data_IF_904030150129
#
_entry.id   IF_904030150129
#
_cell.length_a   1.000
_cell.length_b   1.000
_cell.length_c   1.000
_cell.angle_alpha   90.00
_cell.angle_beta   90.00
_cell.angle_gamma   90.00
#
_symmetry.space_group_name_H-M   'P 1'
#
loop_
_entity.id
_entity.type
_entity.pdbx_description
1 polymer ?
#
# COMPACT_ATOMS: atom_id res chain seq x y z
N UNK A 1 -11.07 0.73 -10.20
CA UNK A 1 -10.60 -0.18 -10.68
C UNK A 1 -10.24 0.86 -12.14
N UNK A 2 -10.73 2.47 -12.60
CA UNK A 2 -10.21 3.59 -13.10
C UNK A 2 -8.59 3.74 -13.66
N UNK A 3 -8.20 4.24 -12.37
CA UNK A 3 -6.97 4.24 -12.33
C UNK A 3 -5.90 3.23 -13.16
N UNK A 4 -6.07 1.80 -12.54
CA UNK A 4 -5.65 0.93 -12.99
C UNK A 4 -5.71 0.52 -14.78
N UNK A 5 -6.84 0.52 -15.28
CA UNK A 5 -6.96 1.02 -16.83
C UNK A 5 -6.55 2.21 -17.03
N UNK A 6 -6.66 2.93 -16.59
CA UNK A 6 -5.53 4.44 -17.08
C UNK A 6 -4.23 4.75 -17.40
N UNK A 7 -4.07 3.57 -16.60
CA UNK A 7 -1.84 3.48 -16.40
C UNK A 7 -1.71 1.96 -17.07
N UNK A 8 -2.78 1.31 -17.32
CA UNK A 8 -2.20 -0.05 -18.05
C UNK A 8 -2.00 -0.83 -16.97
N UNK A 9 -2.04 -0.57 -16.06
CA UNK A 9 -1.14 -1.58 -14.76
C UNK A 9 -1.99 -3.04 -14.34
N UNK A 10 -1.31 -4.19 -13.19
CA UNK A 10 -2.11 -5.13 -13.17
C UNK A 10 -2.38 -4.30 -11.38
N UNK A 11 -3.05 -4.77 -10.33
CA UNK A 11 -3.31 -4.66 -9.21
C UNK A 11 -2.17 -4.79 -8.48
N UNK A 12 -1.46 -5.97 -8.53
CA UNK A 12 -0.28 -6.78 -8.18
C UNK A 12 1.03 -6.09 -8.72
N UNK A 13 1.28 -5.19 -9.94
CA UNK A 13 2.09 -4.43 -9.53
C UNK A 13 1.99 -3.14 -8.90
N UNK A 14 0.70 -2.56 -8.51
CA UNK A 14 0.83 -1.35 -8.00
C UNK A 14 1.00 -1.75 -6.26
N UNK A 15 1.45 -0.13 -5.74
CA UNK A 15 1.32 -0.12 -3.91
C UNK A 15 0.59 0.83 -3.70
N UNK A 16 -0.59 0.40 -3.00
CA UNK A 16 -1.48 2.12 -2.31
C UNK A 16 -0.89 2.28 -0.83
N UNK A 17 -0.54 3.30 -1.09
CA UNK A 17 0.01 4.39 0.16
C UNK A 17 -1.38 4.90 0.77
N UNK A 18 -1.74 5.02 2.50
CA UNK A 18 -2.35 5.97 2.41
C UNK A 18 -2.51 5.49 4.21
N UNK A 19 -3.61 6.54 4.65
CA UNK A 19 -3.56 6.94 6.03
C UNK A 19 -5.13 6.31 6.66
N UNK A 20 -6.25 5.73 5.56
CA UNK A 20 -7.67 5.60 6.06
C UNK A 20 -7.38 4.24 6.27
N UNK A 21 -7.76 3.36 7.03
CA UNK A 21 -7.92 1.88 7.39
C UNK A 21 -8.90 1.37 7.12
N UNK A 22 -9.95 2.00 6.56
CA UNK A 22 -11.23 1.47 5.62
C UNK A 22 -11.41 1.76 4.28
N UNK A 23 -10.77 3.31 3.46
CA UNK A 23 -10.75 3.10 1.96
C UNK A 23 -9.41 2.78 1.19
N UNK A 24 -8.43 3.45 2.03
CA UNK A 24 -6.81 3.18 1.37
C UNK A 24 -6.71 1.53 1.33
N UNK A 25 -7.21 0.96 2.72
CA UNK A 25 -6.50 -0.60 3.05
C UNK A 25 -7.42 -1.59 2.22
N UNK A 26 -9.01 -0.83 1.37
CA UNK A 26 -9.94 -1.71 0.87
C UNK A 26 -9.19 -2.05 -0.63
N UNK A 27 -7.51 -1.23 -1.05
CA UNK A 27 -7.06 -1.84 -2.04
C UNK A 27 -6.47 -2.72 -2.28
N UNK A 28 -6.20 -3.83 -1.11
CA UNK A 28 -5.77 -4.87 -0.58
C UNK A 28 -6.33 -5.99 -0.83
N UNK A 29 -8.04 -5.70 -0.88
CA UNK A 29 -8.59 -6.92 -1.68
C UNK A 29 -9.04 -6.83 -3.14
N UNK A 30 -8.42 -5.87 -4.11
CA UNK A 30 -8.18 -5.84 -5.40
C UNK A 30 -6.72 -6.75 -5.53
N UNK A 31 -6.28 -7.09 -4.96
CA UNK A 31 -4.58 -7.71 -4.90
C UNK A 31 -3.38 -6.90 -5.00
N UNK A 32 -3.82 -5.57 -4.77
CA UNK A 32 -2.84 -4.43 -4.48
C UNK A 32 -1.77 -4.83 -3.20
N UNK A 33 -0.62 -4.22 -3.38
CA UNK A 33 0.04 -4.34 -1.91
C UNK A 33 -0.43 -3.04 -1.29
N UNK A 34 -0.14 -2.94 -0.19
CA UNK A 34 -0.75 -1.95 0.83
C UNK A 34 0.07 -1.46 1.95
N UNK A 35 0.13 -0.47 2.27
CA UNK A 35 0.88 0.48 3.33
C UNK A 35 0.13 1.22 4.07
N UNK A 36 -0.30 1.12 5.33
CA UNK A 36 -0.88 2.45 5.72
C UNK A 36 0.03 3.11 6.67
N UNK A 37 -0.04 4.73 6.47
CA UNK A 37 0.60 5.40 6.95
C UNK A 37 -0.33 5.48 8.84
N UNK A 38 1.02 5.78 9.74
CA UNK A 38 0.55 5.68 10.78
C UNK A 38 0.25 7.40 11.42
N UNK A 39 0.72 8.42 10.52
CA UNK A 39 0.63 10.08 11.00
C UNK A 39 -0.53 10.15 10.24
N UNK A 40 -1.46 10.83 11.21
CA UNK A 40 -2.78 11.20 10.60
C UNK A 40 -3.90 9.99 10.45
N UNK A 41 -3.69 8.86 11.34
CA UNK A 41 -4.77 7.62 11.22
C UNK A 41 -5.97 7.91 10.86
N UNK A 42 -6.74 7.85 9.94
CA UNK A 42 -8.08 7.55 10.08
C UNK A 42 -8.25 5.71 10.42
N UNK A 43 -9.05 5.84 11.57
CA UNK A 43 -9.47 4.47 11.60
C UNK A 43 -10.55 4.22 13.05
N UNK A 44 -11.46 5.12 12.01
CA UNK A 44 -13.14 5.57 12.81
C UNK A 44 -13.89 3.84 13.21
N UNK A 45 -13.42 2.70 12.76
CA UNK A 45 -14.32 1.90 12.98
C UNK A 45 -13.51 0.83 13.84
N UNK A 46 -12.17 1.18 13.96
CA UNK A 46 -11.62 0.36 15.14
C UNK A 46 -11.36 -1.02 14.52
N UNK A 47 -11.18 -0.83 13.00
CA UNK A 47 -10.47 -2.42 12.24
C UNK A 47 -9.17 -2.42 13.56
N UNK A 48 -9.04 -3.60 12.98
CA UNK A 48 -7.83 -3.86 13.52
C UNK A 48 -6.42 -4.06 12.12
N UNK A 49 -5.71 -3.64 12.33
CA UNK A 49 -4.61 -3.13 11.10
C UNK A 49 -3.44 -3.54 11.07
N UNK A 50 -3.34 -4.68 12.27
CA UNK A 50 -1.89 -5.55 12.59
C UNK A 50 -1.87 -6.08 11.21
N UNK A 51 -2.85 -6.23 10.10
CA UNK A 51 -2.41 -7.13 9.15
C UNK A 51 -1.63 -6.47 8.22
N UNK A 52 -1.70 -4.95 7.88
CA UNK A 52 -0.91 -4.09 6.84
C UNK A 52 0.09 -3.89 7.74
N UNK A 53 1.32 -3.75 6.35
CA UNK A 53 2.32 -2.89 6.73
C UNK A 53 2.44 -1.65 6.48
N UNK A 54 3.02 -1.38 8.06
CA UNK A 54 2.04 0.45 8.24
C UNK A 54 3.53 1.16 9.06
N UNK A 55 3.73 2.34 8.94
CA UNK A 55 4.30 3.48 9.97
C UNK A 55 4.56 4.38 9.28
N UNK A 56 5.45 5.26 9.48
CA UNK A 56 5.96 7.04 9.18
C UNK A 56 6.11 6.59 7.71
N UNK A 57 6.92 7.85 7.24
CA UNK A 57 7.40 7.81 6.04
C UNK A 57 8.85 6.68 5.41
N UNK A 58 9.44 7.17 7.28
CA UNK A 58 10.78 6.50 7.03
C UNK A 58 10.46 4.96 6.76
N UNK A 59 9.33 4.36 7.73
CA UNK A 59 9.17 2.87 7.61
C UNK A 59 8.53 2.64 6.31
N UNK A 60 7.99 3.59 5.33
CA UNK A 60 7.72 3.35 4.02
C UNK A 60 8.61 3.20 3.21
N UNK A 61 9.68 4.27 3.07
CA UNK A 61 10.96 4.41 2.76
C UNK A 61 11.39 2.90 2.30
N UNK A 62 11.71 2.39 3.98
CA UNK A 62 12.26 1.40 4.13
C UNK A 62 11.56 -0.25 3.26
N UNK A 63 10.54 -0.08 3.77
CA UNK A 63 9.51 -0.78 2.80
C UNK A 63 9.77 -0.85 1.79
N UNK A 64 9.14 0.14 0.59
CA UNK A 64 9.77 0.61 -0.90
C UNK A 64 11.20 0.05 -1.03
N UNK A 65 12.02 -0.01 -0.56
CA UNK A 65 13.42 -0.22 -0.89
C UNK A 65 13.64 -1.67 -0.35
N UNK A 66 12.87 -2.67 0.12
CA UNK A 66 13.12 -3.95 0.13
C UNK A 66 11.90 -4.41 -0.92
N UNK A 67 10.96 -3.63 -1.51
CA UNK A 67 9.93 -4.36 -2.73
C UNK A 67 10.90 -4.01 -3.98
N UNK A 68 11.37 -3.19 -3.71
CA UNK A 68 12.35 -2.67 -5.50
C UNK A 68 13.71 -3.94 -5.55
N UNK A 69 14.19 -3.91 -3.97
CA UNK A 69 15.29 -4.79 -4.32
C UNK A 69 15.18 -6.17 -4.51
N UNK A 70 13.89 -6.46 -4.42
CA UNK A 70 13.56 -7.83 -4.62
C UNK A 70 12.96 -7.95 -6.02
N UNK A 71 13.24 -7.26 -7.04
CA UNK A 71 12.89 -7.21 -8.60
C UNK A 71 14.48 -7.14 -9.00
N UNK A 72 15.28 -8.48 -9.53
CA UNK A 72 16.30 -7.94 -10.55
C UNK A 72 16.01 -7.74 -11.24
N UNK A 73 15.19 -7.05 -12.04
CA UNK A 73 15.28 -6.53 -13.77
C UNK A 73 16.13 -5.57 -14.15
N UNK A 74 17.09 -5.56 -13.86
CA UNK A 74 18.35 -4.83 -14.85
C UNK A 74 18.35 -5.45 -16.21
N UNK A 75 17.64 -5.17 -17.21
CA UNK A 75 18.31 -5.22 -18.63
C UNK A 75 19.45 -4.83 -18.82
#
# INVERSE_FOLDING_TARGET
>A
MEILEKIGELPENCIMVGNDAEDDMAAAELGMRVFLLTDCLINEKNKDISAFPQGGFKELQTYLSKQLGQGNRLV
#
